data_IF_947398206311
#
_entry.id   IF_947398206311
#
_cell.length_a   1.000
_cell.length_b   1.000
_cell.length_c   1.000
_cell.angle_alpha   90.00
_cell.angle_beta   90.00
_cell.angle_gamma   90.00
#
_symmetry.space_group_name_H-M   'P 1'
#
loop_
_entity.id
_entity.type
_entity.pdbx_description
1 polymer ?
#
# COMPACT_ATOMS: atom_id res chain seq x y z
N UNK A 1 9.77 -35.50 38.41
CA UNK A 1 10.40 -35.20 37.69
C UNK A 1 9.83 -34.36 36.63
N UNK A 2 9.61 -33.15 36.64
CA UNK A 2 9.24 -32.05 36.08
C UNK A 2 9.75 -30.80 34.65
N UNK A 3 9.72 -31.43 33.72
CA UNK A 3 10.08 -30.81 32.51
C UNK A 3 9.16 -30.21 32.37
N UNK A 4 10.19 -28.62 32.31
CA UNK A 4 9.96 -27.11 32.03
C UNK A 4 10.49 -27.36 30.56
N UNK A 5 10.11 -27.15 29.70
CA UNK A 5 9.79 -26.87 28.19
C UNK A 5 10.10 -25.17 27.84
N UNK A 6 10.98 -24.16 27.83
CA UNK A 6 10.53 -22.75 27.84
C UNK A 6 11.35 -22.64 26.55
N UNK A 7 10.48 -22.56 25.37
CA UNK A 7 11.36 -22.31 24.04
C UNK A 7 10.28 -21.39 23.58
N UNK A 8 10.43 -20.45 22.74
CA UNK A 8 11.23 -19.07 22.56
C UNK A 8 10.73 -18.21 21.80
N UNK A 9 11.33 -17.13 22.94
CA UNK A 9 10.91 -15.28 22.44
C UNK A 9 10.70 -15.21 21.09
N UNK A 10 9.88 -14.90 19.91
CA UNK A 10 10.21 -14.43 19.37
C UNK A 10 10.22 -12.80 19.38
N UNK A 11 11.57 -12.60 18.19
CA UNK A 11 12.31 -11.55 18.56
C UNK A 11 11.45 -10.59 17.44
N UNK A 12 10.61 -9.85 17.60
CA UNK A 12 9.75 -8.43 16.54
C UNK A 12 10.92 -8.31 15.90
N UNK A 13 11.47 -8.85 14.50
CA UNK A 13 12.16 -8.16 13.33
C UNK A 13 11.80 -6.85 13.19
N UNK A 14 12.29 -5.95 13.63
CA UNK A 14 12.53 -4.43 13.13
C UNK A 14 11.88 -3.95 12.06
N UNK A 15 10.21 -4.04 12.36
CA UNK A 15 9.53 -3.10 11.13
C UNK A 15 9.73 -1.97 11.41
N UNK A 16 10.53 -0.70 10.09
CA UNK A 16 10.88 0.14 10.08
C UNK A 16 9.66 1.09 10.51
N UNK A 17 9.97 1.71 11.49
CA UNK A 17 8.89 2.45 12.39
C UNK A 17 8.71 3.43 11.81
N UNK A 18 8.04 4.06 11.04
CA UNK A 18 7.42 4.84 10.33
C UNK A 18 6.62 5.59 11.80
N UNK A 19 6.70 6.96 12.14
CA UNK A 19 5.63 7.05 13.10
C UNK A 19 4.42 6.84 12.90
N UNK A 20 3.84 5.72 13.50
CA UNK A 20 2.01 5.45 13.68
C UNK A 20 1.47 6.99 13.44
N UNK A 21 0.93 7.16 12.75
CA UNK A 21 -0.16 8.40 12.66
C UNK A 21 -0.01 9.38 11.49
N UNK A 22 1.43 9.72 10.90
CA UNK A 22 1.56 10.16 9.76
C UNK A 22 0.43 9.75 8.55
N UNK A 23 -0.04 11.40 8.29
CA UNK A 23 -1.15 11.59 7.57
C UNK A 23 0.26 12.21 5.96
N UNK A 24 -0.80 11.36 4.73
CA UNK A 24 -0.43 11.10 3.44
C UNK A 24 0.63 12.61 3.03
N UNK A 25 0.31 13.85 2.99
CA UNK A 25 0.81 14.84 3.34
C UNK A 25 2.76 15.03 3.92
N UNK A 26 2.55 14.72 5.07
CA UNK A 26 3.53 14.49 5.80
C UNK A 26 4.58 13.83 5.61
N UNK A 27 3.95 12.32 5.13
CA UNK A 27 4.62 11.37 4.84
C UNK A 27 5.18 11.58 3.37
N UNK A 28 4.72 12.47 2.25
CA UNK A 28 5.81 12.67 1.20
C UNK A 28 6.03 13.88 1.26
N UNK A 29 6.55 14.82 2.15
CA UNK A 29 7.44 15.95 2.69
C UNK A 29 8.78 15.18 3.06
N UNK A 30 8.55 14.22 3.98
CA UNK A 30 9.63 13.64 4.65
C UNK A 30 10.45 12.64 4.07
N UNK A 31 9.69 11.80 3.30
CA UNK A 31 10.72 10.94 1.74
C UNK A 31 11.13 11.86 0.53
N UNK A 32 10.57 13.16 -0.30
CA UNK A 32 10.82 13.86 -0.74
C UNK A 32 12.17 14.25 -0.14
N UNK A 33 12.40 14.69 1.49
CA UNK A 33 13.45 15.44 1.99
C UNK A 33 14.40 14.30 2.14
N UNK A 34 13.83 13.43 2.34
CA UNK A 34 15.00 12.31 2.31
C UNK A 34 15.55 11.77 1.36
N UNK A 35 15.09 11.41 0.15
CA UNK A 35 15.54 11.31 -1.12
C UNK A 35 16.25 12.53 -1.69
N UNK A 36 16.51 13.87 -1.11
CA UNK A 36 16.89 15.07 -1.48
C UNK A 36 16.60 15.60 -3.05
N UNK A 37 15.03 14.92 -3.06
CA UNK A 37 13.92 15.25 -4.88
C UNK A 37 12.88 16.24 -4.52
N UNK A 38 12.88 17.22 -5.03
CA UNK A 38 11.85 17.65 -5.20
C UNK A 38 10.06 17.65 -5.93
N UNK A 39 9.29 17.97 -5.63
CA UNK A 39 7.73 17.84 -5.92
C UNK A 39 8.10 17.69 -7.51
N UNK A 40 8.40 18.37 -8.47
CA UNK A 40 8.16 18.64 -9.93
C UNK A 40 8.96 17.14 -10.88
N UNK A 41 10.16 16.98 -9.88
CA UNK A 41 10.85 15.70 -10.25
C UNK A 41 9.64 14.38 -9.92
N UNK A 42 8.69 14.32 -8.87
CA UNK A 42 7.97 13.51 -8.80
C UNK A 42 6.84 13.40 -9.37
N UNK A 43 6.22 14.52 -9.44
CA UNK A 43 4.92 15.04 -10.86
C UNK A 43 5.57 14.29 -12.16
N UNK A 44 6.91 14.69 -12.47
CA UNK A 44 7.50 14.55 -14.19
C UNK A 44 7.55 12.89 -13.74
N UNK A 45 7.61 12.10 -13.00
CA UNK A 45 8.15 10.55 -13.12
C UNK A 45 6.97 9.86 -13.25
N UNK A 46 5.79 10.42 -12.25
CA UNK A 46 4.95 9.82 -11.72
C UNK A 46 3.87 10.12 -12.99
N UNK A 47 3.69 10.86 -13.90
CA UNK A 47 3.20 11.60 -15.04
C UNK A 47 1.85 12.43 -14.25
N UNK A 48 1.80 12.43 -13.07
CA UNK A 48 0.74 12.98 -11.66
C UNK A 48 0.70 14.62 -12.16
N UNK A 49 0.00 15.50 -12.52
CA UNK A 49 -0.10 16.84 -12.67
C UNK A 49 0.46 16.84 -11.28
N UNK A 50 1.15 18.16 -11.22
CA UNK A 50 1.87 19.08 -10.21
C UNK A 50 0.83 19.83 -9.86
N UNK A 51 -0.06 20.53 -9.78
CA UNK A 51 -0.91 21.11 -9.29
C UNK A 51 -1.77 20.11 -8.60
N UNK A 52 -1.96 18.77 -8.73
CA UNK A 52 -2.73 17.95 -8.01
C UNK A 52 -1.84 17.02 -7.10
N UNK A 53 -0.42 16.81 -7.33
CA UNK A 53 0.28 16.91 -6.22
C UNK A 53 0.35 17.69 -5.09
N UNK A 54 0.23 19.34 -5.75
CA UNK A 54 0.84 20.38 -5.17
C UNK A 54 -0.84 20.46 -3.71
N UNK A 55 -1.92 19.90 -4.37
CA UNK A 55 -3.44 20.17 -3.96
C UNK A 55 -3.13 19.09 -2.13
N UNK A 56 -2.51 17.86 -2.92
CA UNK A 56 -2.51 17.12 -1.59
C UNK A 56 -0.89 17.27 -1.06
N UNK A 57 0.02 18.04 -1.12
CA UNK A 57 1.21 18.10 -0.06
C UNK A 57 0.70 19.54 0.60
N UNK A 58 -0.20 20.72 -0.03
CA UNK A 58 -0.26 21.66 0.93
C UNK A 58 -1.60 21.18 1.26
N UNK A 59 -1.92 20.08 1.43
CA UNK A 59 -3.23 19.66 2.36
C UNK A 59 -5.15 20.39 1.78
N UNK A 60 -4.77 21.18 0.96
CA UNK A 60 -5.81 21.82 -0.23
C UNK A 60 -7.07 21.10 -0.19
N UNK A 61 -6.60 19.96 -0.83
CA UNK A 61 -7.55 18.73 -0.89
C UNK A 61 -7.40 17.55 -0.62
N UNK A 62 -8.49 16.83 0.30
CA UNK A 62 -8.24 15.87 1.07
C UNK A 62 -8.08 14.77 -0.10
N UNK A 63 -7.46 13.84 0.95
CA UNK A 63 -6.35 12.70 0.22
C UNK A 63 -6.79 11.45 0.24
N UNK A 64 -7.87 11.19 1.03
CA UNK A 64 -9.49 9.83 0.82
C UNK A 64 -9.90 9.44 -0.49
N UNK A 65 -9.72 10.08 -1.29
CA UNK A 65 -10.72 10.67 -2.61
C UNK A 65 -8.85 9.99 -3.96
N UNK A 66 -8.00 9.56 -3.56
CA UNK A 66 -6.50 9.32 -4.31
C UNK A 66 -6.73 8.08 -4.79
N UNK A 67 -6.49 7.93 -6.17
CA UNK A 67 -6.63 6.18 -6.31
C UNK A 67 -5.56 5.79 -6.43
N UNK A 68 -5.62 4.01 -5.90
CA UNK A 68 -4.79 3.55 -5.58
C UNK A 68 -3.71 3.15 -6.60
N UNK A 69 -4.01 4.01 -7.93
CA UNK A 69 -2.69 3.30 -8.61
C UNK A 69 -2.23 4.61 -8.62
N UNK A 70 -2.49 6.08 -8.43
CA UNK A 70 -1.70 6.77 -7.84
C UNK A 70 -1.16 7.04 -7.24
N UNK A 71 -1.16 6.51 -5.70
CA UNK A 71 -0.53 5.76 -4.59
C UNK A 71 0.61 4.50 -5.20
N UNK A 72 0.30 3.92 -6.12
CA UNK A 72 1.64 2.91 -6.16
C UNK A 72 2.24 3.64 -6.79
N UNK A 73 2.01 4.52 -8.07
CA UNK A 73 2.69 5.13 -9.02
C UNK A 73 3.75 6.04 -8.03
N UNK A 74 3.40 7.06 -7.11
CA UNK A 74 4.32 7.41 -5.98
C UNK A 74 5.01 6.77 -4.99
N UNK A 75 4.76 5.46 -4.34
CA UNK A 75 5.17 4.08 -4.12
C UNK A 75 6.66 3.90 -4.74
N UNK A 76 6.18 3.73 -6.02
CA UNK A 76 7.50 2.51 -6.91
C UNK A 76 8.57 3.83 -7.11
N UNK A 77 7.99 5.17 -7.61
CA UNK A 77 9.14 6.15 -7.94
C UNK A 77 9.33 6.73 -6.66
N UNK A 78 9.24 6.96 -5.74
CA UNK A 78 9.66 7.05 -4.01
C UNK A 78 11.11 5.91 -3.83
N UNK A 79 10.63 4.50 -3.98
CA UNK A 79 11.37 3.51 -3.57
C UNK A 79 12.61 3.28 -4.75
N UNK A 80 12.43 3.65 -5.72
CA UNK A 80 12.80 3.79 -6.82
C UNK A 80 14.52 5.02 -6.75
N UNK A 81 14.15 5.75 -6.07
CA UNK A 81 14.93 7.19 -5.38
C UNK A 81 15.48 6.85 -4.33
N UNK A 82 15.36 5.09 -3.75
CA UNK A 82 15.61 4.85 -2.85
C UNK A 82 15.37 5.39 -1.13
N UNK A 83 13.73 5.74 -1.43
CA UNK A 83 12.94 5.58 -0.03
C UNK A 83 12.70 4.72 0.87
N UNK A 84 12.95 4.34 2.16
CA UNK A 84 12.50 3.84 2.96
C UNK A 84 10.21 4.11 3.09
N UNK A 85 9.66 3.47 2.05
CA UNK A 85 8.59 3.48 1.97
C UNK A 85 7.59 2.38 1.51
N UNK A 86 6.86 1.49 2.32
CA UNK A 86 6.02 0.72 2.09
C UNK A 86 4.28 1.19 1.08
N UNK A 87 4.14 0.64 0.32
CA UNK A 87 2.85 0.57 -0.57
C UNK A 87 1.33 0.69 1.06
N UNK A 88 1.58 0.10 2.21
CA UNK A 88 1.13 -0.08 3.45
C UNK A 88 1.04 0.91 3.82
N UNK A 89 1.97 1.88 4.30
CA UNK A 89 2.50 2.98 5.06
C UNK A 89 1.64 4.40 3.82
N UNK A 90 1.58 3.94 2.71
CA UNK A 90 1.19 5.12 1.68
C UNK A 90 -0.43 5.53 1.93
N UNK A 91 -0.88 3.64 1.53
CA UNK A 91 -2.26 3.57 1.36
C UNK A 91 -2.91 4.06 3.42
N UNK A 92 -2.52 3.73 4.23
CA UNK A 92 -2.65 4.14 5.87
C UNK A 92 -2.78 5.66 5.48
N UNK A 93 -2.02 6.27 5.45
CA UNK A 93 -1.47 7.67 5.48
C UNK A 93 -2.55 8.57 4.28
N UNK A 94 -3.14 7.76 3.20
CA UNK A 94 -3.96 7.95 2.58
C UNK A 94 -5.50 8.26 2.97
N UNK A 95 -5.13 7.54 4.07
CA UNK A 95 -6.70 7.52 4.62
C UNK A 95 -7.69 6.14 4.61
N UNK A 96 -6.89 5.93 3.58
CA UNK A 96 -7.83 4.32 2.91
C UNK A 96 -7.98 3.05 3.87
N UNK A 97 -9.09 2.49 3.90
CA UNK A 97 -9.00 1.41 4.67
C UNK A 97 -7.77 0.19 4.03
N UNK A 98 -6.71 -0.13 4.32
CA UNK A 98 -5.63 -0.90 3.96
C UNK A 98 -6.21 -2.37 3.85
N UNK A 99 -6.58 -3.08 3.06
CA UNK A 99 -7.05 -4.72 2.85
C UNK A 99 -6.15 -5.25 3.81
N UNK A 100 -6.27 -5.23 5.12
CA UNK A 100 -4.84 -5.83 6.04
C UNK A 100 -4.44 -7.05 5.44
N UNK A 101 -3.13 -7.24 5.83
CA UNK A 101 -2.12 -8.08 5.04
C UNK A 101 -2.42 -9.35 4.20
N UNK A 102 -2.59 -9.14 3.40
CA UNK A 102 -2.36 -10.88 2.80
C UNK A 102 -1.48 -11.31 3.18
N UNK A 103 -2.03 -12.04 4.10
CA UNK A 103 -1.51 -13.21 5.20
C UNK A 103 -0.86 -14.26 4.14
N UNK A 104 0.83 -13.82 4.00
CA UNK A 104 1.54 -14.40 2.80
C UNK A 104 0.81 -15.89 2.34
N UNK A 105 0.39 -16.37 3.30
CA UNK A 105 -0.45 -17.76 3.59
C UNK A 105 -2.03 -17.98 2.90
N UNK A 106 -2.62 -16.50 2.85
CA UNK A 106 -4.07 -16.82 2.38
C UNK A 106 -3.60 -15.79 0.88
N UNK A 107 -2.98 -14.97 0.73
CA UNK A 107 -2.16 -14.90 -1.09
C UNK A 107 -1.77 -16.11 -1.75
N UNK A 108 -0.61 -16.98 -1.42
CA UNK A 108 -0.27 -18.29 -1.26
C UNK A 108 -1.67 -19.26 -1.65
N UNK A 109 -2.29 -19.12 -0.46
CA UNK A 109 -3.74 -20.13 -0.88
C UNK A 109 -4.68 -20.11 -2.28
N UNK A 110 -4.57 -18.53 -2.23
CA UNK A 110 -5.64 -17.91 -3.52
C UNK A 110 -5.08 -18.34 -4.45
N UNK A 111 -3.35 -18.42 -4.70
CA UNK A 111 -2.65 -18.64 -6.32
C UNK A 111 -3.02 -19.89 -6.66
N UNK A 112 -2.43 -20.94 -5.25
CA UNK A 112 -2.37 -22.40 -5.23
C UNK A 112 -4.10 -22.54 -5.66
N UNK A 113 -4.71 -22.14 -5.14
CA UNK A 113 -6.60 -22.50 -5.71
C UNK A 113 -6.53 -22.33 -7.23
N UNK A 114 -6.16 -21.10 -7.22
CA UNK A 114 -6.22 -20.46 -8.88
C UNK A 114 -6.02 -20.74 -9.89
N UNK A 115 -4.75 -21.75 -9.57
CA UNK A 115 -3.53 -22.59 -10.48
C UNK A 115 -4.30 -24.34 -10.41
N UNK A 116 -5.13 -24.51 -9.53
CA UNK A 116 -5.47 -25.64 -9.88
C UNK A 116 -6.91 -25.94 -10.36
N UNK A 117 -7.35 -24.84 -10.55
CA UNK A 117 -8.52 -24.98 -11.23
C UNK A 117 -8.45 -24.92 -13.16
N UNK A 118 -9.16 -25.33 -14.00
CA UNK A 118 -9.51 -25.02 -14.92
C UNK A 118 -9.80 -23.70 -15.80
N UNK A 119 -8.69 -23.65 -16.81
CA UNK A 119 -9.28 -22.36 -17.39
C UNK A 119 -10.79 -21.29 -16.92
N UNK A 120 -11.73 -22.52 -17.72
CA UNK A 120 -13.14 -22.16 -17.05
C UNK A 120 -13.21 -21.34 -15.84
N UNK A 121 -12.88 -22.33 -14.83
CA UNK A 121 -12.94 -22.31 -13.19
C UNK A 121 -12.10 -20.78 -12.94
N UNK A 122 -10.96 -20.36 -13.56
CA UNK A 122 -9.94 -19.29 -13.56
C UNK A 122 -10.60 -17.78 -13.77
N UNK A 123 -11.33 -18.15 -15.06
CA UNK A 123 -12.06 -17.11 -15.00
C UNK A 123 -13.48 -16.60 -14.44
N UNK A 124 -14.24 -17.64 -14.01
CA UNK A 124 -15.24 -17.35 -12.91
C UNK A 124 -14.60 -16.86 -12.06
N UNK A 125 -13.25 -17.13 -10.89
CA UNK A 125 -12.75 -16.73 -10.37
C UNK A 125 -12.48 -15.75 -10.24
N UNK A 126 -11.78 -15.13 -11.37
CA UNK A 126 -12.09 -13.80 -11.65
C UNK A 126 -13.18 -12.39 -11.48
N UNK A 127 -14.01 -12.86 -12.34
CA UNK A 127 -15.19 -12.62 -12.54
C UNK A 127 -16.01 -12.05 -11.34
N UNK A 128 -16.31 -13.66 -10.55
CA UNK A 128 -16.54 -13.27 -9.02
C UNK A 128 -15.42 -12.03 -8.33
N UNK A 129 -14.28 -12.17 -8.43
CA UNK A 129 -13.63 -11.33 -7.57
C UNK A 129 -13.48 -9.97 -7.95
N UNK A 130 -13.70 -9.69 -9.37
CA UNK A 130 -14.38 -8.29 -9.62
C UNK A 130 -15.67 -7.74 -9.20
N UNK A 131 -16.36 -8.57 -9.52
CA UNK A 131 -18.27 -8.22 -8.79
C UNK A 131 -17.62 -7.82 -6.95
N UNK A 132 -17.15 -8.67 -6.29
CA UNK A 132 -16.78 -7.94 -4.88
C UNK A 132 -15.93 -7.05 -5.01
N UNK A 133 -15.42 -6.47 -6.18
CA UNK A 133 -14.39 -5.54 -5.99
C UNK A 133 -15.54 -3.98 -6.32
N UNK A 134 -16.45 -4.29 -7.32
CA UNK A 134 -17.35 -3.64 -7.82
C UNK A 134 -18.82 -3.04 -6.11
N UNK A 135 -18.80 -4.22 -5.78
CA UNK A 135 -19.85 -4.33 -4.70
C UNK A 135 -19.39 -3.25 -3.11
N UNK A 136 -17.99 -3.43 -3.29
CA UNK A 136 -17.36 -2.37 -2.20
C UNK A 136 -17.36 -1.02 -2.65
N UNK A 137 -17.31 -0.44 -3.44
CA UNK A 137 -17.93 0.57 -4.59
C UNK A 137 -19.29 1.25 -4.46
N UNK A 138 -19.86 0.73 -4.26
CA UNK A 138 -21.79 1.11 -4.26
C UNK A 138 -22.19 1.51 -2.95
N UNK A 139 -21.55 1.07 -1.98
CA UNK A 139 -21.92 1.72 -0.67
C UNK A 139 -21.82 3.00 -0.25
N UNK A 140 -22.31 3.95 -1.18
CA UNK A 140 -22.45 5.44 -0.76
C UNK A 140 -24.31 6.08 -0.83
#
# INVERSE_FOLDING_TARGET
MLLSVTNGQHDPTTEGSTPAGEDLPALLLRLLAETRRDQKELATQTGIKYSRLNSWLTRTRGTSRIKADDLRLLTDVLRGWGADVTPRQMAEASGRPVPGPAVEERERKLLDIYRSLPVQGQRALIQHAELLRGTMTSGK
#
